data_IF_730135841674
#
_entry.id   IF_730135841674
#
_cell.length_a   1.000
_cell.length_b   1.000
_cell.length_c   1.000
_cell.angle_alpha   90.00
_cell.angle_beta   90.00
_cell.angle_gamma   90.00
#
_symmetry.space_group_name_H-M   'P 1'
#
loop_
_entity.id
_entity.type
_entity.pdbx_description
1 polymer ?
#
# COMPACT_ATOMS: atom_id res chain seq x y z
N UNK A 1 -1.02 3.04 31.44
CA UNK A 1 -1.27 3.81 30.20
C UNK A 1 -0.53 3.50 28.96
N UNK A 2 -0.06 1.73 28.60
CA UNK A 2 0.62 1.80 27.34
C UNK A 2 0.30 1.64 26.15
N UNK A 3 -0.82 1.25 25.85
CA UNK A 3 -1.47 1.12 24.70
C UNK A 3 -1.82 2.61 23.64
N UNK A 4 -1.72 3.41 23.90
CA UNK A 4 -1.88 5.01 23.85
C UNK A 4 -0.38 4.84 23.07
N UNK A 5 0.77 4.75 23.58
CA UNK A 5 2.28 5.05 23.07
C UNK A 5 2.35 4.03 21.54
N UNK A 6 2.35 2.79 22.33
CA UNK A 6 2.30 1.83 21.07
C UNK A 6 1.42 2.21 19.67
N UNK A 7 0.03 2.77 20.15
CA UNK A 7 -0.83 2.65 18.85
C UNK A 7 -0.29 3.82 17.77
N UNK A 8 0.68 5.03 18.67
CA UNK A 8 1.46 6.16 18.15
C UNK A 8 2.18 5.74 17.17
N UNK A 9 3.14 5.11 17.44
CA UNK A 9 4.39 4.99 16.85
C UNK A 9 3.87 3.74 15.58
N UNK A 10 2.86 2.92 15.91
CA UNK A 10 2.23 2.04 15.03
C UNK A 10 1.70 3.08 13.75
N UNK A 11 1.10 3.87 14.34
CA UNK A 11 0.15 4.78 13.29
C UNK A 11 1.53 5.78 12.13
N UNK A 12 2.52 5.74 12.85
CA UNK A 12 3.26 6.77 12.71
C UNK A 12 4.22 5.98 11.88
N UNK A 13 4.97 4.76 11.48
CA UNK A 13 5.46 3.87 10.94
C UNK A 13 4.71 3.67 9.28
N UNK A 14 3.15 2.90 9.90
CA UNK A 14 2.40 2.91 8.94
C UNK A 14 1.89 4.30 7.66
N UNK A 15 2.29 5.27 8.55
CA UNK A 15 1.84 6.51 7.75
C UNK A 15 2.91 7.07 6.85
N UNK A 16 4.39 6.62 7.53
CA UNK A 16 5.50 6.65 6.75
C UNK A 16 5.62 5.92 5.36
N UNK A 17 5.18 4.33 5.85
CA UNK A 17 5.24 3.23 4.94
C UNK A 17 4.09 3.99 3.92
N UNK A 18 3.47 4.87 3.84
CA UNK A 18 2.54 5.36 2.59
C UNK A 18 3.53 7.01 2.28
N UNK A 19 3.64 7.43 3.05
CA UNK A 19 4.55 8.79 2.54
C UNK A 19 5.46 8.60 1.91
N UNK A 20 5.59 7.72 0.89
CA UNK A 20 6.96 7.91 -0.30
C UNK A 20 6.64 7.73 -1.54
N UNK A 21 7.02 8.37 -2.63
CA UNK A 21 6.39 8.79 -3.79
C UNK A 21 6.27 7.44 -4.72
N UNK A 22 6.82 6.40 -4.67
CA UNK A 22 6.48 5.25 -5.81
C UNK A 22 5.56 4.39 -5.03
N UNK A 23 5.41 4.21 -3.28
CA UNK A 23 4.73 3.41 -2.49
C UNK A 23 3.05 4.50 -2.92
N UNK A 24 3.05 5.54 -2.93
CA UNK A 24 1.64 6.65 -3.37
C UNK A 24 1.44 5.85 -5.05
N UNK A 25 2.59 6.03 -5.68
CA UNK A 25 1.96 5.46 -7.22
C UNK A 25 1.41 3.99 -7.71
N UNK A 26 2.41 3.30 -6.80
CA UNK A 26 1.56 1.40 -6.05
C UNK A 26 -0.06 1.59 -5.70
N UNK A 27 -0.28 2.38 -4.84
CA UNK A 27 -1.60 2.40 -4.04
C UNK A 27 -2.35 3.08 -5.24
N UNK A 28 -2.14 3.81 -5.97
CA UNK A 28 -3.36 4.81 -6.66
C UNK A 28 -3.33 3.32 -7.98
N UNK A 29 -2.51 2.86 -8.28
CA UNK A 29 -2.41 1.95 -9.40
C UNK A 29 -2.88 1.06 -8.91
N UNK A 30 -2.83 0.19 -7.61
CA UNK A 30 -3.70 -0.85 -7.03
C UNK A 30 -4.95 -0.48 -6.82
N UNK A 31 -5.43 0.40 -6.55
CA UNK A 31 -7.09 1.00 -6.66
C UNK A 31 -7.66 0.68 -8.03
N UNK A 32 -6.75 0.38 -9.27
CA UNK A 32 -7.37 0.09 -10.10
C UNK A 32 -7.67 -1.08 -10.46
N UNK A 33 -7.09 -1.89 -9.55
CA UNK A 33 -7.30 -3.44 -9.65
C UNK A 33 -5.79 -4.19 -9.28
N UNK A 34 -5.74 -5.57 -8.73
CA UNK A 34 -4.85 -6.02 -8.66
C UNK A 34 -3.55 -5.90 -10.07
N UNK A 35 -2.04 -6.27 -8.92
CA UNK A 35 -1.28 -6.19 -10.46
C UNK A 35 -0.02 -7.14 -9.79
N UNK A 36 0.70 -7.66 -11.30
CA UNK A 36 1.86 -8.24 -10.49
C UNK A 36 2.98 -7.46 -10.43
N UNK A 37 3.84 -7.51 -9.47
CA UNK A 37 5.22 -7.15 -9.79
C UNK A 37 5.76 -6.21 -10.60
N UNK A 38 5.86 -7.28 -11.79
CA UNK A 38 6.08 -6.80 -13.41
C UNK A 38 5.23 -5.55 -14.19
N UNK A 39 4.03 -5.56 -13.54
CA UNK A 39 3.27 -4.75 -13.98
C UNK A 39 3.51 -3.33 -13.13
N UNK A 40 3.71 -3.54 -11.97
CA UNK A 40 3.53 -2.38 -11.59
C UNK A 40 4.85 -1.61 -11.32
N UNK A 41 6.12 -2.37 -11.78
CA UNK A 41 7.12 -2.07 -12.21
C UNK A 41 7.47 -1.01 -13.29
N UNK A 42 6.78 -2.05 -14.55
CA UNK A 42 6.19 -1.04 -15.63
C UNK A 42 5.49 0.44 -15.94
N UNK A 43 4.60 -0.03 -14.93
CA UNK A 43 3.57 1.02 -14.27
C UNK A 43 4.10 2.74 -13.74
N UNK A 44 5.06 2.35 -12.77
CA UNK A 44 5.93 3.19 -11.75
C UNK A 44 7.13 3.28 -12.99
N UNK A 45 7.16 3.24 -13.91
CA UNK A 45 9.09 3.44 -14.66
C UNK A 45 9.85 3.24 -13.56
N UNK A 46 10.47 2.01 -12.85
CA UNK A 46 11.09 1.92 -11.86
C UNK A 46 11.43 0.28 -11.92
N UNK A 47 12.97 -0.50 -11.64
CA UNK A 47 13.13 -1.18 -11.63
C UNK A 47 12.38 -2.34 -10.65
N UNK A 48 12.39 -3.77 -11.09
CA UNK A 48 11.60 -4.05 -10.17
C UNK A 48 11.96 -4.95 -8.93
N UNK A 49 13.54 -4.86 -9.21
CA UNK A 49 13.94 -4.79 -7.86
C UNK A 49 13.71 -3.92 -7.00
N UNK A 50 13.36 -2.88 -7.52
CA UNK A 50 12.98 -1.07 -6.31
C UNK A 50 11.55 -1.52 -5.90
N UNK A 51 10.74 -2.03 -7.03
CA UNK A 51 9.15 -2.47 -7.21
C UNK A 51 9.04 -3.37 -5.85
N UNK A 52 9.64 -4.24 -5.73
CA UNK A 52 9.46 -5.73 -4.88
C UNK A 52 10.51 -5.02 -3.43
N UNK A 53 11.59 -4.33 -3.13
CA UNK A 53 11.46 -3.65 -1.79
C UNK A 53 10.33 -2.73 -1.42
N UNK A 54 9.59 -1.85 -2.01
CA UNK A 54 8.60 -1.59 -1.75
C UNK A 54 7.77 -2.24 -1.13
N UNK A 55 7.09 -3.14 -2.25
CA UNK A 55 5.93 -4.17 -1.87
C UNK A 55 6.16 -4.97 -0.98
N UNK A 56 7.56 -5.12 -0.20
CA UNK A 56 7.67 -5.60 1.11
C UNK A 56 7.37 -5.24 2.06
N UNK A 57 7.72 -3.57 2.06
CA UNK A 57 8.16 -2.82 3.32
C UNK A 57 6.21 -2.38 2.97
N UNK A 58 5.95 -2.10 2.09
CA UNK A 58 4.04 -2.54 2.24
C UNK A 58 3.11 -3.31 2.64
N UNK A 59 3.96 -4.50 2.50
CA UNK A 59 3.17 -5.67 2.92
C UNK A 59 3.28 -6.04 4.31
N UNK A 60 4.23 -5.43 4.94
CA UNK A 60 5.05 -5.44 6.62
C UNK A 60 4.30 -4.42 6.96
N UNK A 61 3.46 -3.19 6.61
CA UNK A 61 2.50 -2.49 7.33
C UNK A 61 1.93 -2.88 6.31
N UNK A 62 0.84 -3.57 6.22
CA UNK A 62 -0.43 -4.07 5.99
C UNK A 62 -1.18 -3.32 5.29
N UNK A 63 -0.19 -2.91 4.32
CA UNK A 63 -0.81 -1.94 3.18
C UNK A 63 -0.91 -2.52 1.84
N UNK A 64 -0.60 -3.71 1.52
CA UNK A 64 -1.08 -5.09 0.56
C UNK A 64 -0.90 -6.45 0.71
N UNK A 65 -1.90 -7.15 0.39
CA UNK A 65 -1.54 -8.48 -0.12
C UNK A 65 -0.93 -9.29 -1.32
N UNK A 66 -0.41 -10.11 -0.89
CA UNK A 66 -0.25 -10.71 -1.71
C UNK A 66 -0.45 -12.41 -2.44
N UNK A 67 -1.25 -12.56 -3.44
CA UNK A 67 -1.69 -13.70 -3.95
C UNK A 67 -0.55 -14.94 -4.58
N UNK A 68 -0.45 -15.95 -5.00
CA UNK A 68 -0.37 -16.52 -5.91
C UNK A 68 -1.25 -17.22 -6.78
N UNK A 69 -0.81 -16.36 -7.88
CA UNK A 69 -1.96 -16.80 -9.65
C UNK A 69 -1.02 -17.80 -10.35
N UNK A 70 -1.07 -18.79 -10.13
CA UNK A 70 -0.02 -19.79 -11.13
C UNK A 70 1.32 -19.42 -11.11
N UNK A 71 1.97 -18.95 -11.80
CA UNK A 71 3.73 -18.85 -11.97
C UNK A 71 3.66 -16.86 -11.12
N UNK A 72 2.60 -16.29 -11.10
CA UNK A 72 3.12 -14.70 -10.72
C UNK A 72 2.49 -14.65 -9.52
N UNK A 73 2.74 -13.40 -8.41
CA UNK A 73 2.28 -12.70 -7.42
C UNK A 73 1.62 -11.80 -7.41
N UNK A 74 0.45 -12.05 -7.64
CA UNK A 74 -0.56 -10.77 -7.46
C UNK A 74 -0.94 -9.79 -6.46
N UNK A 75 -1.07 -8.42 -6.11
CA UNK A 75 -0.61 -7.16 -5.48
C UNK A 75 -1.50 -6.72 -5.01
N UNK A 76 -2.75 -6.93 -3.67
CA UNK A 76 -3.97 -5.92 -3.89
C UNK A 76 -4.06 -5.49 -2.38
N UNK A 77 -5.15 -3.63 -2.72
CA UNK A 77 -4.62 -3.78 -1.26
C UNK A 77 -5.77 -3.96 -0.03
N UNK A 78 -4.95 -3.72 0.87
CA UNK A 78 -5.56 -4.11 2.15
C UNK A 78 -6.31 -3.09 3.01
N UNK A 79 -7.53 -2.92 3.33
CA UNK A 79 -8.22 -2.31 3.83
C UNK A 79 -8.73 -0.41 3.31
N UNK A 80 -8.47 -0.77 2.17
CA UNK A 80 -8.75 0.26 1.26
C UNK A 80 -10.19 0.46 0.59
N UNK A 81 -10.65 1.63 0.64
CA UNK A 81 -12.25 1.55 -0.04
C UNK A 81 -11.56 2.68 -0.75
N UNK A 82 -11.93 3.30 -2.47
CA UNK A 82 -12.27 3.65 -3.84
C UNK A 82 -13.67 4.67 -3.30
N UNK A 83 -13.67 5.73 -3.09
CA UNK A 83 -14.71 6.46 -3.03
C UNK A 83 -15.10 7.67 -3.60
N UNK A 84 -15.65 7.39 -4.66
CA UNK A 84 -15.60 8.95 -5.75
C UNK A 84 -14.70 8.88 -6.41
N UNK A 85 -13.42 9.89 -6.11
CA UNK A 85 -11.89 10.68 -6.70
C UNK A 85 -10.93 10.54 -5.29
N UNK A 86 -11.33 9.60 -4.30
CA UNK A 86 -10.22 9.27 -3.48
C UNK A 86 -10.24 7.93 -3.01
N UNK A 87 -8.96 7.81 -2.96
CA UNK A 87 -8.71 5.96 -2.04
C UNK A 87 -8.64 6.04 -0.36
N UNK A 88 -9.67 5.97 0.09
CA UNK A 88 -9.38 5.29 2.05
C UNK A 88 -8.76 4.63 2.15
N UNK A 89 -7.41 4.40 2.69
CA UNK A 89 -7.01 3.44 3.52
C UNK A 89 -7.56 3.46 5.12
N UNK A 90 -7.47 2.68 5.75
CA UNK A 90 -7.52 2.04 7.21
C UNK A 90 -6.65 1.56 8.14
N UNK A 91 -6.46 2.13 9.09
CA UNK A 91 -5.47 1.15 9.73
C UNK A 91 -6.24 0.32 11.25
N UNK A 92 -6.27 -0.55 11.87
CA UNK A 92 -6.00 -1.62 12.48
C UNK A 92 -6.54 -0.68 13.97
N UNK A 93 -6.07 0.81 14.01
CA UNK A 93 -5.56 1.17 15.46
C UNK A 93 -6.82 2.48 15.63
N UNK A 94 -7.33 2.26 13.73
CA UNK A 94 -8.36 3.70 14.08
C UNK A 94 -8.11 4.75 12.83
N UNK A 95 -7.05 4.60 12.96
CA UNK A 95 -6.14 6.20 11.61
C UNK A 95 -6.88 5.56 10.17
N UNK A 96 -7.07 6.63 9.32
CA UNK A 96 -7.78 6.96 8.28
C UNK A 96 -6.50 7.91 7.64
N UNK A 97 -6.21 7.34 6.05
CA UNK A 97 -5.61 8.14 5.20
C UNK A 97 -6.21 8.58 3.71
N UNK A 98 -6.60 9.29 3.13
CA UNK A 98 -7.34 9.67 2.02
C UNK A 98 -6.36 9.67 1.01
N UNK A 99 -6.07 9.04 0.10
CA UNK A 99 -5.21 9.70 -1.03
C UNK A 99 -6.11 10.29 -2.58
N UNK A 100 -6.20 11.30 -2.53
CA UNK A 100 -7.03 11.88 -3.91
C UNK A 100 -6.79 10.81 -4.92
N UNK A 101 -7.30 10.62 -5.66
CA UNK A 101 -6.91 10.12 -7.44
C UNK A 101 -7.11 10.27 -8.54
N UNK A 102 -6.97 11.81 -8.26
CA UNK A 102 -7.28 13.45 -9.36
C UNK A 102 -5.60 13.55 -9.85
#
# INVERSE_FOLDING_TARGET
>A
MPKVADDTKNQAAWIAAIGEPTRLMVLRILATGEKTVTELAKMCRVEIVNISHHLNLMKAAGLVTAERDGRFMRYNLVGAKATGTALELAHGTGVRVFIPLV
#
